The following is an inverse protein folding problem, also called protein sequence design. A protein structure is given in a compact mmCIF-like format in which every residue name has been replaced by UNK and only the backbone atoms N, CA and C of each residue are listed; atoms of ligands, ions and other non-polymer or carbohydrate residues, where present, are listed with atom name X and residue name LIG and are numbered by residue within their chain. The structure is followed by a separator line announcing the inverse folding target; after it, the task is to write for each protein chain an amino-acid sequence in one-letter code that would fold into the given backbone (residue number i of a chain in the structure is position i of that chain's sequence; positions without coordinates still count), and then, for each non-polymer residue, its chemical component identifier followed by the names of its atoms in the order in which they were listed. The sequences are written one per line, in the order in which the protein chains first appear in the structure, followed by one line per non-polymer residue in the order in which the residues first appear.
data_IF_073327726740
#
_entry.id   IF_073327726740
#
_cell.length_a   1.000
_cell.length_b   1.000
_cell.length_c   1.000
_cell.angle_alpha   90.00
_cell.angle_beta   90.00
_cell.angle_gamma   90.00
#
_symmetry.space_group_name_H-M   'P 1'
#
loop_
_entity.id
_entity.type
_entity.pdbx_description
1 polymer ?
#
# COMPACT_ATOMS: atom_id res chain seq x y z
N UNK A 1 -20.77 -17.10 -3.31
CA UNK A 1 -19.79 -16.86 -2.40
C UNK A 1 -19.36 -15.62 -3.49
N UNK A 2 -19.47 -14.89 -3.00
CA UNK A 2 -18.99 -13.41 -3.23
C UNK A 2 -18.37 -12.39 -2.35
N UNK A 3 -18.11 -13.26 -0.98
CA UNK A 3 -17.78 -13.03 0.07
C UNK A 3 -16.39 -12.09 0.20
N UNK A 4 -15.57 -12.23 -0.53
CA UNK A 4 -14.20 -11.19 -1.02
C UNK A 4 -14.61 -9.71 -1.30
N UNK A 5 -15.75 -9.22 -2.11
CA UNK A 5 -15.80 -8.17 -2.38
C UNK A 5 -16.73 -7.21 -1.53
N UNK A 6 -17.53 -7.72 -0.39
CA UNK A 6 -18.15 -7.30 0.45
C UNK A 6 -16.95 -6.98 1.48
N UNK A 7 -16.08 -8.00 1.80
CA UNK A 7 -15.11 -7.15 2.82
C UNK A 7 -14.34 -6.53 2.35
N UNK A 8 -13.73 -6.47 1.05
CA UNK A 8 -12.87 -5.52 0.61
C UNK A 8 -13.78 -4.27 0.31
N UNK A 9 -15.23 -3.76 0.13
CA UNK A 9 -16.05 -2.73 0.21
C UNK A 9 -16.12 -2.40 1.56
N UNK A 10 -15.90 -3.06 2.67
CA UNK A 10 -15.83 -2.86 4.21
C UNK A 10 -14.57 -2.07 4.32
N UNK A 11 -13.76 -2.67 4.12
CA UNK A 11 -12.51 -2.13 4.69
C UNK A 11 -12.14 -1.06 3.89
N UNK A 12 -12.53 -0.87 3.18
CA UNK A 12 -12.36 0.76 2.48
C UNK A 12 -13.39 1.90 3.12
N UNK A 13 -14.27 0.98 3.06
CA UNK A 13 -15.47 2.10 3.78
C UNK A 13 -15.11 2.60 5.36
N UNK A 14 -14.18 1.43 5.96
CA UNK A 14 -13.98 1.81 7.14
C UNK A 14 -12.17 2.81 7.23
N UNK A 15 -11.22 2.21 6.37
CA UNK A 15 -10.65 3.15 6.42
C UNK A 15 -10.90 4.58 5.98
N UNK A 16 -11.81 4.43 4.65
CA UNK A 16 -11.56 5.94 4.38
C UNK A 16 -12.70 6.94 5.90
N UNK A 17 -13.72 6.00 6.65
CA UNK A 17 -14.35 6.76 7.70
C UNK A 17 -13.14 7.29 8.91
N UNK A 18 -12.15 6.78 9.08
CA UNK A 18 -10.81 7.29 9.75
C UNK A 18 -9.86 7.73 8.64
N UNK A 19 -10.05 8.40 7.40
CA UNK A 19 -9.16 8.75 6.50
C UNK A 19 -7.65 8.30 6.53
N UNK A 20 -7.78 6.70 6.72
CA UNK A 20 -6.14 6.68 6.34
C UNK A 20 -5.79 6.21 4.95
N UNK A 21 -6.92 6.47 4.19
CA UNK A 21 -6.01 6.62 2.83
C UNK A 21 -5.67 7.43 2.23
N UNK A 22 -4.68 7.25 1.23
CA UNK A 22 -4.12 8.43 0.90
C UNK A 22 -3.45 8.14 -0.71
N UNK A 23 -3.40 8.77 -1.42
CA UNK A 23 -2.72 8.76 -2.75
C UNK A 23 -1.42 8.69 -2.72
N UNK A 24 -0.90 7.19 -3.58
CA UNK A 24 0.72 7.15 -3.86
C UNK A 24 1.28 7.27 -5.26
N UNK A 25 2.21 8.25 -5.48
CA UNK A 25 2.85 8.06 -6.79
C UNK A 25 3.89 7.81 -6.62
N UNK A 26 4.70 6.79 -7.43
CA UNK A 26 6.01 5.80 -7.55
C UNK A 26 6.16 6.63 -8.50
N UNK A 27 7.06 7.73 -8.19
CA UNK A 27 8.24 7.95 -9.27
C UNK A 27 9.58 7.10 -9.69
N UNK A 28 9.71 6.12 -10.27
CA UNK A 28 10.87 5.33 -10.27
C UNK A 28 11.98 5.47 -11.82
N UNK A 29 13.08 5.84 -11.31
CA UNK A 29 14.52 5.82 -12.62
C UNK A 29 15.00 4.74 -12.17
N UNK A 30 15.19 3.71 -13.21
CA UNK A 30 15.45 2.65 -13.48
C UNK A 30 17.54 2.90 -13.98
N UNK A 31 18.13 2.13 -13.73
CA UNK A 31 19.69 1.71 -13.74
C UNK A 31 19.92 1.71 -15.60
N UNK A 32 18.98 1.62 -16.48
CA UNK A 32 19.17 1.80 -17.64
C UNK A 32 18.59 3.12 -18.17
N UNK A 33 18.24 4.31 -17.01
CA UNK A 33 17.81 5.45 -17.19
C UNK A 33 16.69 5.75 -17.85
N UNK A 34 15.83 4.34 -17.94
CA UNK A 34 14.17 4.44 -18.11
C UNK A 34 13.29 5.06 -16.87
N UNK A 35 12.49 5.55 -17.43
CA UNK A 35 11.37 6.20 -16.01
C UNK A 35 10.57 5.89 -16.43
N UNK A 36 9.69 5.70 -15.04
CA UNK A 36 8.47 4.96 -14.72
C UNK A 36 7.63 5.54 -13.95
N UNK A 37 6.28 6.08 -14.21
CA UNK A 37 5.49 6.94 -13.34
C UNK A 37 4.68 6.36 -13.00
N UNK A 38 4.06 5.81 -11.95
CA UNK A 38 3.33 4.76 -11.71
C UNK A 38 1.95 6.06 -10.80
N UNK A 39 0.68 6.38 -11.00
CA UNK A 39 -0.17 7.19 -10.40
C UNK A 39 -1.51 6.08 -10.26
N UNK A 40 -2.59 6.77 -9.46
CA UNK A 40 -3.73 5.88 -9.91
C UNK A 40 -4.10 4.90 -7.98
N UNK A 41 -2.89 5.05 -7.36
CA UNK A 41 -2.92 3.83 -6.17
C UNK A 41 -3.32 4.25 -5.23
N UNK A 42 -3.63 3.86 -3.61
CA UNK A 42 -3.66 4.40 -2.66
C UNK A 42 -2.90 3.66 -1.95
N UNK A 43 -2.53 4.19 -0.72
CA UNK A 43 -1.93 3.46 0.46
C UNK A 43 -2.52 3.92 1.72
N UNK A 44 -2.15 3.62 3.30
CA UNK A 44 -2.06 3.57 4.27
C UNK A 44 -1.30 4.94 4.70
N UNK A 45 -1.27 6.10 5.18
CA UNK A 45 -1.46 7.16 6.07
C UNK A 45 -0.74 6.43 6.99
N UNK A 46 0.59 6.76 7.15
CA UNK A 46 1.20 5.86 8.31
C UNK A 46 0.90 6.99 9.98
N UNK A 47 0.72 8.36 9.65
CA UNK A 47 0.85 9.39 10.76
C UNK A 47 -0.50 8.88 11.30
N UNK A 48 -1.99 8.98 10.11
CA UNK A 48 -3.03 8.57 10.66
C UNK A 48 -3.36 7.59 11.49
N UNK A 49 -2.85 6.32 11.19
CA UNK A 49 -2.40 5.35 11.57
C UNK A 49 -2.24 5.54 13.48
N UNK A 50 -0.93 5.99 12.82
CA UNK A 50 -0.39 5.93 14.73
C UNK A 50 -1.04 7.20 15.40
N UNK A 51 -2.13 7.89 15.13
CA UNK A 51 -2.65 8.82 15.48
C UNK A 51 -4.14 7.86 15.78
N UNK A 52 -4.29 7.08 15.71
CA UNK A 52 -5.64 6.75 16.35
C UNK A 52 -6.25 6.83 17.03
N UNK A 53 -7.70 6.94 17.37
CA UNK A 53 -8.53 7.56 19.07
C UNK A 53 -8.88 6.24 19.66
N UNK A 54 -8.91 5.84 20.49
CA UNK A 54 -9.35 4.33 21.40
C UNK A 54 -10.61 3.80 20.42
N UNK A 55 -11.49 4.26 20.00
CA UNK A 55 -12.60 3.94 19.17
C UNK A 55 -12.62 3.55 17.98
N UNK A 56 -11.25 3.84 17.50
CA UNK A 56 -11.10 3.71 15.68
C UNK A 56 -9.95 2.50 16.06
N UNK A 57 -9.32 2.07 17.22
CA UNK A 57 -8.41 1.19 17.17
C UNK A 57 -8.93 -0.21 17.75
N UNK A 58 -10.29 0.27 18.32
CA UNK A 58 -11.08 -1.21 19.05
C UNK A 58 -11.83 -1.36 17.52
N UNK A 59 -12.32 -0.83 16.76
CA UNK A 59 -13.38 -0.57 15.38
C UNK A 59 -12.82 -1.60 14.49
N UNK A 60 -10.94 -0.89 14.32
CA UNK A 60 -10.11 -1.65 12.92
C UNK A 60 -9.87 -3.02 13.75
N UNK A 61 -9.09 -2.76 14.96
CA UNK A 61 -8.97 -4.34 15.80
C UNK A 61 -9.86 -5.84 15.52
N UNK A 62 -11.46 -5.56 15.96
CA UNK A 62 -12.17 -6.23 16.09
C UNK A 62 -12.65 -6.64 14.58
N UNK A 63 -12.33 -5.62 13.51
CA UNK A 63 -12.72 -6.18 11.76
C UNK A 63 -11.50 -6.47 11.55
N UNK A 64 -10.21 -7.30 12.08
CA UNK A 64 -9.01 -7.31 11.35
C UNK A 64 -8.78 -6.73 10.70
N UNK A 65 -9.05 -5.64 10.72
CA UNK A 65 -8.32 -4.03 9.47
C UNK A 65 -7.45 -3.42 10.07
N UNK A 66 -7.33 -3.44 11.01
CA UNK A 66 -5.76 -2.60 11.50
C UNK A 66 -4.32 -3.60 11.54
N UNK A 67 -4.77 -4.88 11.46
CA UNK A 67 -3.50 -5.45 10.95
C UNK A 67 -3.18 -5.85 9.09
N UNK A 68 -4.56 -5.73 8.47
CA UNK A 68 -4.49 -5.20 6.92
C UNK A 68 -3.73 -3.85 6.96
N UNK A 69 -4.16 -2.89 7.99
CA UNK A 69 -3.73 -1.64 7.44
C UNK A 69 -1.81 -1.66 7.78
N UNK A 70 -1.44 -2.55 8.66
CA UNK A 70 -0.02 -2.37 8.94
C UNK A 70 0.69 -3.30 7.68
N UNK A 71 -0.08 -4.46 6.95
CA UNK A 71 0.38 -5.39 6.35
C UNK A 71 0.36 -4.63 4.99
N UNK A 72 -0.54 -3.51 4.72
CA UNK A 72 -0.55 -2.81 3.34
C UNK A 72 1.06 -1.74 3.50
N UNK A 73 0.93 -1.40 4.82
CA UNK A 73 1.91 -0.52 5.09
C UNK A 73 3.68 -1.15 5.00
N UNK A 74 3.72 -2.55 5.31
CA UNK A 74 5.06 -3.37 5.12
C UNK A 74 4.87 -3.71 3.92
N UNK A 75 4.07 -3.78 2.97
CA UNK A 75 3.96 -4.01 1.73
C UNK A 75 4.72 -3.19 0.67
N UNK A 76 4.81 -2.05 0.95
CA UNK A 76 5.52 -0.87 0.14
C UNK A 76 7.11 -0.77 0.30
N UNK A 77 7.80 -1.78 1.63
CA UNK A 77 8.79 -1.63 1.44
C UNK A 77 9.31 -3.13 0.65
N UNK A 78 8.47 -3.33 0.12
CA UNK A 78 9.14 -4.67 -0.98
C UNK A 78 9.19 -4.12 -2.33
N UNK A 79 8.39 -2.45 -2.63
CA UNK A 79 8.73 -2.09 -3.88
C UNK A 79 9.78 -2.07 -4.44
N UNK A 80 10.78 -0.92 -3.05
CA UNK A 80 12.11 -0.93 -3.62
C UNK A 80 13.18 -2.33 -4.00
N UNK A 81 12.80 -3.88 -3.49
CA UNK A 81 12.96 -4.99 -4.01
C UNK A 81 13.03 -5.35 -5.20
N UNK A 82 11.46 -4.85 -5.68
CA UNK A 82 11.02 -5.48 -7.44
C UNK A 82 11.45 -4.44 -7.88
N UNK A 83 11.87 -3.19 -7.78
CA UNK A 83 12.82 -1.83 -8.70
C UNK A 83 14.70 -2.75 -8.86
N UNK A 84 14.53 -3.36 -7.88
CA UNK A 84 16.30 -3.99 -7.60
C UNK A 84 16.02 -5.15 -8.47
N UNK A 85 14.81 -6.10 -8.42
CA UNK A 85 14.86 -7.01 -9.43
C UNK A 85 14.73 -6.76 -10.81
N UNK A 86 14.00 -5.88 -11.01
CA UNK A 86 13.89 -5.16 -12.53
C UNK A 86 15.18 -4.20 -12.93
N UNK A 87 16.04 -4.11 -12.04
CA UNK A 87 17.24 -3.20 -12.68
C UNK A 87 18.23 -4.83 -13.01
N UNK A 88 17.90 -5.66 -12.15
CA UNK A 88 19.50 -6.77 -12.55
C UNK A 88 18.70 -7.26 -13.99
N UNK A 89 17.37 -7.50 -13.79
CA UNK A 89 16.60 -7.78 -15.69
C UNK A 89 17.65 -6.96 -16.73
N UNK A 90 17.40 -5.63 -16.31
CA UNK A 90 17.69 -4.69 -17.42
C UNK A 90 19.66 -4.96 -17.60
N UNK A 91 20.05 -5.23 -16.81
CA UNK A 91 21.47 -5.02 -16.51
C UNK A 91 21.86 -6.30 -17.44
N UNK A 92 21.43 -7.41 -16.72
CA UNK A 92 21.55 -8.91 -17.70
C UNK A 92 21.10 -8.90 -18.95
N UNK A 93 20.96 -8.31 -19.66
CA UNK A 93 20.09 -7.61 -20.78
C UNK A 93 20.49 -6.68 -21.66
N UNK A 94 21.83 -6.78 -22.00
CA UNK A 94 22.53 -5.43 -22.79
C UNK A 94 23.87 -6.73 -23.71
N UNK A 95 23.26 -8.35 -24.11
CA UNK A 95 23.77 -8.77 -25.16
C UNK A 95 22.01 -9.37 -25.77
#
# INVERSE_FOLDING_TARGET
MNDGIFLTKLMFDTFNKYQLLEDVTLDIEFQNRDKLKINGFQTINTDKLSSLNGEALEELNKSGFLQAAYFIVASMSNVRKLIDLKNRKLLSGEN
#
